data_IF_128659516050
#
_entry.id   IF_128659516050
#
_cell.length_a   1.000
_cell.length_b   1.000
_cell.length_c   1.000
_cell.angle_alpha   90.00
_cell.angle_beta   90.00
_cell.angle_gamma   90.00
#
_symmetry.space_group_name_H-M   'P 1'
#
loop_
_entity.id
_entity.type
_entity.pdbx_description
1 polymer ?
#
# COMPACT_ATOMS: atom_id res chain seq x y z
N UNK A 1 -2.54 -51.97 -10.13
CA UNK A 1 -1.73 -51.88 -11.60
C UNK A 1 -1.52 -49.98 -11.83
N UNK A 2 -0.20 -50.06 -11.97
CA UNK A 2 0.26 -49.23 -11.85
C UNK A 2 -0.39 -48.10 -13.71
N UNK A 3 -0.93 -47.56 -13.65
CA UNK A 3 -1.23 -46.44 -14.89
C UNK A 3 -0.09 -46.03 -14.62
N UNK A 4 0.21 -46.14 -15.72
CA UNK A 4 1.39 -45.43 -16.86
C UNK A 4 0.84 -43.71 -17.23
N UNK A 5 0.48 -43.02 -16.71
CA UNK A 5 0.10 -41.96 -17.61
C UNK A 5 0.59 -41.81 -18.91
N UNK A 6 0.23 -41.05 -19.99
CA UNK A 6 1.02 -40.47 -21.32
C UNK A 6 1.79 -39.66 -21.06
N UNK A 7 3.04 -39.72 -21.70
CA UNK A 7 3.75 -38.35 -21.20
C UNK A 7 3.61 -37.51 -22.23
N UNK A 8 4.17 -36.07 -21.64
CA UNK A 8 4.36 -34.89 -22.72
C UNK A 8 6.05 -34.58 -22.21
N UNK A 9 6.14 -33.86 -23.31
CA UNK A 9 7.58 -33.47 -23.36
C UNK A 9 8.19 -32.45 -22.48
N UNK A 10 8.41 -31.90 -21.19
CA UNK A 10 8.96 -31.48 -20.13
C UNK A 10 10.50 -31.29 -20.60
N UNK A 11 10.54 -30.09 -21.01
CA UNK A 11 11.96 -29.18 -21.15
C UNK A 11 13.19 -29.04 -19.26
N UNK A 12 12.04 -28.75 -18.38
CA UNK A 12 12.10 -28.43 -17.33
C UNK A 12 11.45 -29.29 -16.30
N UNK A 13 12.03 -30.14 -15.16
CA UNK A 13 11.11 -30.92 -14.02
C UNK A 13 11.28 -30.14 -13.31
N UNK A 14 10.25 -30.05 -12.08
CA UNK A 14 10.07 -29.13 -10.97
C UNK A 14 9.88 -30.18 -10.48
N UNK A 15 10.97 -31.29 -10.21
CA UNK A 15 10.46 -32.21 -8.56
C UNK A 15 11.89 -32.01 -7.74
N UNK A 16 11.44 -32.75 -6.07
CA UNK A 16 12.02 -32.32 -5.19
C UNK A 16 12.37 -34.37 -4.68
N UNK A 17 13.41 -34.28 -4.59
CA UNK A 17 13.70 -35.59 -4.26
C UNK A 17 13.36 -35.90 -2.50
N UNK A 18 12.57 -37.44 -2.25
CA UNK A 18 11.76 -37.88 -1.26
C UNK A 18 12.81 -37.77 0.30
N UNK A 19 14.13 -37.55 0.52
CA UNK A 19 14.42 -37.21 1.30
C UNK A 19 14.65 -35.90 2.04
N UNK A 20 13.94 -34.72 1.35
CA UNK A 20 14.02 -33.06 1.77
C UNK A 20 13.09 -33.01 2.90
N UNK A 21 13.20 -32.64 3.99
CA UNK A 21 12.29 -32.26 5.22
C UNK A 21 11.31 -30.97 5.18
N UNK A 22 11.75 -30.24 3.97
CA UNK A 22 10.68 -29.21 3.54
C UNK A 22 9.78 -29.19 2.59
N UNK A 23 8.55 -30.29 2.33
CA UNK A 23 8.01 -30.15 1.66
C UNK A 23 7.22 -29.23 1.21
N UNK A 24 6.35 -28.24 0.82
CA UNK A 24 5.40 -27.74 -0.04
C UNK A 24 4.65 -28.96 -0.23
N UNK A 25 2.88 -28.44 0.18
CA UNK A 25 2.40 -29.29 -0.20
C UNK A 25 1.88 -29.15 -2.01
N UNK A 26 2.44 -28.66 -2.84
CA UNK A 26 2.72 -28.35 -3.66
C UNK A 26 3.83 -29.01 -4.59
N UNK A 27 4.99 -29.68 -3.83
CA UNK A 27 6.09 -30.72 -4.56
C UNK A 27 5.87 -31.91 -5.31
N UNK A 28 6.52 -32.21 -6.37
CA UNK A 28 6.31 -33.04 -7.04
C UNK A 28 7.23 -33.98 -6.22
N UNK A 29 6.84 -35.29 -5.70
CA UNK A 29 7.94 -36.33 -5.15
C UNK A 29 8.08 -37.44 -6.43
N UNK A 30 9.62 -37.19 -6.55
CA UNK A 30 10.41 -38.40 -7.07
C UNK A 30 10.39 -39.35 -6.67
N UNK A 31 9.99 -40.78 -6.51
CA UNK A 31 10.66 -42.32 -5.64
C UNK A 31 11.75 -42.24 -5.86
N UNK A 32 12.30 -42.52 -7.25
CA UNK A 32 13.40 -43.23 -8.34
C UNK A 32 13.63 -42.64 -9.49
N UNK A 33 15.42 -42.80 -10.07
CA UNK A 33 15.38 -42.00 -11.24
C UNK A 33 14.53 -40.78 -11.57
N UNK A 34 15.14 -39.60 -11.76
CA UNK A 34 14.62 -38.77 -12.80
C UNK A 34 13.98 -38.67 -14.03
N UNK A 35 13.56 -39.55 -14.39
CA UNK A 35 12.68 -40.33 -16.13
C UNK A 35 11.51 -39.43 -16.02
N UNK A 36 11.62 -39.02 -17.73
CA UNK A 36 10.02 -38.00 -17.95
C UNK A 36 8.98 -38.62 -17.44
N UNK A 37 8.64 -40.00 -17.63
CA UNK A 37 7.39 -41.08 -17.29
C UNK A 37 7.36 -40.52 -15.76
N UNK A 38 8.75 -41.18 -14.99
CA UNK A 38 8.12 -40.78 -13.78
C UNK A 38 7.78 -39.56 -13.38
N UNK A 39 8.18 -38.76 -13.73
CA UNK A 39 7.93 -36.92 -13.59
C UNK A 39 6.46 -36.74 -14.26
N UNK A 40 5.81 -37.11 -15.10
CA UNK A 40 4.61 -36.99 -15.83
C UNK A 40 3.51 -38.09 -14.80
N UNK A 41 4.29 -39.24 -14.48
CA UNK A 41 3.14 -40.22 -13.39
C UNK A 41 3.01 -39.15 -12.29
N UNK A 42 3.86 -38.70 -11.43
CA UNK A 42 4.18 -37.90 -10.41
C UNK A 42 2.94 -36.69 -10.41
N UNK A 43 3.28 -35.79 -11.26
CA UNK A 43 2.57 -34.45 -12.07
C UNK A 43 1.14 -35.41 -11.89
N UNK A 44 0.70 -36.38 -12.39
CA UNK A 44 -0.86 -36.67 -12.75
C UNK A 44 -1.12 -37.39 -11.33
N UNK A 45 -0.55 -38.37 -10.99
CA UNK A 45 -0.89 -38.65 -9.32
C UNK A 45 -1.03 -36.87 -7.84
N UNK A 46 -0.36 -36.09 -8.43
CA UNK A 46 -0.33 -34.82 -7.69
C UNK A 46 -1.75 -34.15 -8.08
N UNK A 47 -2.23 -34.16 -9.59
CA UNK A 47 -3.07 -33.05 -9.57
C UNK A 47 -4.70 -34.40 -9.48
N UNK A 48 -4.61 -35.55 -9.34
CA UNK A 48 -5.67 -36.30 -8.66
C UNK A 48 -5.81 -36.12 -6.92
N UNK A 49 -4.93 -36.01 -6.24
CA UNK A 49 -4.73 -35.82 -4.80
C UNK A 49 -5.21 -34.45 -4.32
N UNK A 50 -4.70 -33.22 -5.13
CA UNK A 50 -5.52 -32.14 -4.87
C UNK A 50 -6.56 -31.58 -5.15
N UNK A 51 -7.13 -31.25 -4.20
CA UNK A 51 -9.15 -30.42 -4.41
C UNK A 51 -8.91 -29.47 -5.38
N UNK A 52 -9.81 -29.27 -6.43
CA UNK A 52 -9.80 -28.79 -7.52
C UNK A 52 -9.85 -27.18 -7.33
N UNK A 53 -9.81 -27.08 -6.05
CA UNK A 53 -9.97 -25.50 -5.16
C UNK A 53 -8.26 -25.07 -5.17
N UNK A 54 -7.52 -26.20 -5.34
CA UNK A 54 -5.88 -26.04 -5.07
C UNK A 54 -5.16 -25.69 -6.32
N UNK A 55 -5.75 -26.45 -7.33
CA UNK A 55 -5.59 -26.29 -8.46
C UNK A 55 -4.90 -24.60 -9.10
N UNK A 56 -5.49 -23.54 -9.13
CA UNK A 56 -4.90 -22.10 -8.99
C UNK A 56 -3.06 -22.26 -8.39
N UNK A 57 -3.28 -22.39 -6.73
CA UNK A 57 -2.05 -22.83 -6.35
C UNK A 57 -1.48 -23.09 -6.27
N UNK A 58 -1.29 -24.38 -6.80
CA UNK A 58 0.03 -25.41 -7.39
C UNK A 58 0.04 -25.26 -8.74
N UNK A 59 -0.71 -24.61 -9.92
CA UNK A 59 0.14 -24.09 -11.15
C UNK A 59 0.91 -23.05 -10.87
N UNK A 60 0.41 -21.79 -9.82
CA UNK A 60 1.33 -20.67 -9.55
C UNK A 60 2.38 -21.05 -9.07
N UNK A 61 2.96 -22.09 -8.11
CA UNK A 61 3.63 -22.69 -7.33
C UNK A 61 4.89 -23.14 -8.25
N UNK A 62 4.26 -24.07 -9.37
CA UNK A 62 4.93 -24.81 -10.61
C UNK A 62 5.60 -23.38 -11.56
N UNK A 63 4.68 -22.85 -11.88
CA UNK A 63 5.09 -21.67 -12.71
C UNK A 63 6.25 -20.78 -12.41
N UNK A 64 6.18 -20.90 -11.05
CA UNK A 64 7.19 -20.14 -10.68
C UNK A 64 8.82 -20.24 -10.06
N UNK A 65 8.51 -21.89 -10.23
CA UNK A 65 9.90 -22.59 -10.23
C UNK A 65 10.75 -23.13 -11.75
N UNK A 66 9.94 -23.01 -12.85
CA UNK A 66 10.46 -23.28 -13.94
C UNK A 66 10.91 -21.63 -14.59
N UNK A 67 12.36 -22.00 -15.40
CA UNK A 67 12.80 -20.70 -16.27
C UNK A 67 11.84 -20.44 -17.32
N UNK A 68 10.92 -21.02 -17.92
CA UNK A 68 10.24 -21.17 -19.10
C UNK A 68 8.86 -21.21 -18.67
N UNK A 69 7.90 -20.67 -18.20
CA UNK A 69 6.36 -21.15 -17.39
C UNK A 69 5.88 -21.11 -18.35
N UNK A 70 5.44 -20.54 -19.81
CA UNK A 70 4.79 -20.40 -20.72
C UNK A 70 4.49 -21.80 -21.32
N UNK A 71 6.09 -22.50 -21.62
CA UNK A 71 6.29 -24.04 -22.52
C UNK A 71 5.89 -25.08 -21.08
N UNK A 72 6.38 -24.67 -19.70
CA UNK A 72 5.75 -25.70 -18.81
C UNK A 72 4.04 -26.12 -19.17
N UNK A 73 3.57 -24.61 -18.92
CA UNK A 73 1.98 -24.80 -18.98
C UNK A 73 1.35 -25.39 -20.33
N UNK A 74 2.42 -25.07 -21.42
CA UNK A 74 1.88 -25.99 -22.92
C UNK A 74 2.26 -27.54 -22.69
N UNK A 75 2.99 -28.12 -22.19
CA UNK A 75 3.63 -29.34 -21.64
C UNK A 75 2.56 -30.06 -20.92
N UNK A 76 2.09 -29.25 -19.80
CA UNK A 76 1.11 -29.63 -18.20
C UNK A 76 -0.24 -29.93 -19.17
N UNK A 77 -1.03 -29.16 -20.09
CA UNK A 77 -1.89 -28.90 -20.77
C UNK A 77 -1.86 -30.33 -21.74
N UNK A 78 -0.75 -30.26 -22.99
CA UNK A 78 -0.38 -31.70 -23.35
C UNK A 78 -1.05 -33.22 -22.71
N UNK A 79 -0.09 -32.99 -21.55
CA UNK A 79 -0.31 -34.19 -20.68
C UNK A 79 -1.85 -34.57 -20.09
N UNK A 80 -2.40 -33.33 -19.94
CA UNK A 80 -3.60 -33.42 -19.00
C UNK A 80 -4.70 -34.30 -20.45
N UNK A 81 -4.45 -33.62 -21.66
CA UNK A 81 -5.06 -33.69 -22.98
C UNK A 81 -4.71 -35.47 -23.55
N UNK A 82 -3.56 -35.70 -23.20
CA UNK A 82 -3.50 -36.83 -23.59
C UNK A 82 -3.44 -38.52 -22.45
N UNK A 83 -3.97 -37.69 -21.45
CA UNK A 83 -5.01 -38.49 -20.33
C UNK A 83 -6.05 -38.56 -20.35
N UNK A 84 -6.98 -38.04 -21.10
CA UNK A 84 -8.50 -37.28 -21.23
C UNK A 84 -9.43 -38.29 -20.43
N UNK A 85 -9.00 -39.81 -21.32
CA UNK A 85 -9.71 -40.89 -20.48
C UNK A 85 -9.72 -41.24 -18.98
N UNK A 86 -8.88 -40.58 -18.08
CA UNK A 86 -8.23 -40.96 -16.96
C UNK A 86 -9.53 -39.56 -16.13
N UNK A 87 -9.93 -38.88 -17.11
CA UNK A 87 -10.48 -37.57 -16.00
C UNK A 87 -12.49 -38.26 -16.65
N UNK A 88 -12.78 -38.85 -17.82
CA UNK A 88 -14.25 -38.99 -17.87
C UNK A 88 -14.51 -40.13 -17.24
N UNK A 89 -13.68 -41.76 -17.45
CA UNK A 89 -14.16 -42.54 -16.54
C UNK A 89 -14.35 -42.21 -15.38
N UNK A 90 -14.09 -41.22 -14.64
CA UNK A 90 -14.25 -41.12 -12.89
C UNK A 90 -15.42 -40.06 -12.57
N UNK A 91 -15.95 -39.92 -13.50
CA UNK A 91 -16.82 -38.59 -13.70
C UNK A 91 -15.88 -36.80 -12.61
N UNK A 92 -14.95 -37.13 -13.25
CA UNK A 92 -13.96 -35.83 -12.87
C UNK A 92 -14.14 -34.56 -13.91
N UNK A 93 -15.05 -34.70 -14.65
CA UNK A 93 -14.95 -33.76 -16.13
C UNK A 93 -14.87 -32.34 -15.39
N UNK A 94 -15.31 -32.10 -14.64
CA UNK A 94 -15.41 -30.75 -13.75
C UNK A 94 -14.16 -30.43 -13.45
N UNK A 95 -13.21 -31.22 -12.83
CA UNK A 95 -11.64 -30.93 -12.73
C UNK A 95 -10.94 -30.58 -13.79
N UNK A 96 -11.32 -31.56 -14.91
CA UNK A 96 -10.76 -31.74 -16.16
C UNK A 96 -10.91 -29.89 -16.93
N UNK A 97 -12.47 -29.46 -17.00
CA UNK A 97 -12.57 -28.33 -17.24
C UNK A 97 -11.87 -27.31 -16.46
N UNK A 98 -11.88 -27.38 -15.23
CA UNK A 98 -11.08 -26.24 -14.40
C UNK A 98 -9.78 -26.25 -14.45
N UNK A 99 -9.24 -27.60 -14.75
CA UNK A 99 -7.52 -26.93 -15.18
C UNK A 99 -7.11 -26.50 -16.24
N UNK A 100 -7.94 -26.66 -18.06
CA UNK A 100 -7.92 -25.82 -18.80
C UNK A 100 -8.28 -24.76 -18.55
N UNK A 101 -9.10 -24.47 -17.14
CA UNK A 101 -9.63 -23.19 -17.45
C UNK A 101 -8.84 -22.28 -16.27
N UNK A 102 -7.40 -22.65 -15.47
CA UNK A 102 -6.77 -22.40 -14.84
C UNK A 102 -5.47 -22.01 -15.27
N UNK A 103 -4.87 -23.36 -16.73
CA UNK A 103 -3.77 -22.89 -17.31
C UNK A 103 -4.36 -21.65 -18.02
N UNK A 104 -5.16 -21.09 -18.99
CA UNK A 104 -5.62 -20.08 -19.63
C UNK A 104 -5.80 -19.17 -18.71
N UNK A 105 -6.16 -19.20 -17.73
CA UNK A 105 -5.99 -18.05 -16.75
C UNK A 105 -4.68 -17.36 -16.77
N UNK A 106 -3.53 -18.65 -16.04
CA UNK A 106 -2.41 -18.53 -15.91
C UNK A 106 -1.53 -17.74 -17.15
N UNK A 107 -1.75 -18.41 -17.88
CA UNK A 107 -0.88 -18.16 -19.45
C UNK A 107 -1.55 -16.42 -19.61
N UNK A 108 -2.63 -16.26 -19.47
CA UNK A 108 -3.12 -14.59 -19.23
C UNK A 108 -2.39 -13.73 -18.67
N UNK A 109 -2.25 -14.19 -17.48
CA UNK A 109 -1.57 -13.51 -16.35
C UNK A 109 -0.32 -13.09 -16.58
N UNK A 110 0.71 -14.33 -17.21
CA UNK A 110 2.36 -14.31 -17.70
C UNK A 110 2.33 -13.68 -18.81
N UNK A 111 1.39 -13.55 -20.01
CA UNK A 111 1.10 -12.65 -21.23
C UNK A 111 0.83 -11.29 -20.58
N UNK A 112 0.06 -10.97 -19.76
CA UNK A 112 -0.15 -9.59 -19.04
C UNK A 112 0.98 -8.88 -18.50
N UNK A 113 1.89 -9.44 -17.89
CA UNK A 113 3.03 -9.40 -17.13
C UNK A 113 4.14 -8.85 -18.62
N UNK A 114 3.71 -9.42 -19.77
CA UNK A 114 4.99 -9.26 -21.19
C UNK A 114 4.07 -8.18 -22.28
N UNK A 115 2.60 -8.64 -21.92
CA UNK A 115 2.26 -7.49 -22.81
C UNK A 115 1.38 -6.19 -22.11
N UNK A 116 1.86 -4.89 -22.53
CA UNK A 116 0.50 -3.76 -22.17
C UNK A 116 -0.56 -3.75 -22.30
N UNK A 117 -1.41 -4.03 -21.33
CA UNK A 117 -2.68 -4.16 -21.69
C UNK A 117 -3.20 -3.28 -23.21
N UNK A 118 -3.91 -4.58 -23.52
CA UNK A 118 -4.84 -4.35 -24.81
C UNK A 118 -5.98 -3.41 -24.38
N UNK A 119 -5.49 -1.92 -23.96
CA UNK A 119 -6.76 -1.26 -23.37
C UNK A 119 -7.67 -1.22 -25.05
N UNK A 120 -8.86 -0.96 -24.92
CA UNK A 120 -10.11 -0.87 -25.74
C UNK A 120 -9.49 0.75 -26.71
N UNK A 121 -9.36 -0.06 -27.76
CA UNK A 121 -8.54 0.93 -28.69
C UNK A 121 -9.97 2.19 -28.48
N UNK A 122 -9.01 3.34 -28.21
CA UNK A 122 -9.72 4.34 -28.00
C UNK A 122 -10.36 4.57 -29.74
N UNK A 123 -11.36 5.08 -29.35
CA UNK A 123 -11.96 5.75 -30.91
C UNK A 123 -11.20 7.32 -31.37
N UNK A 124 -10.83 6.61 -32.95
CA UNK A 124 -9.95 7.45 -33.30
C UNK A 124 -10.69 9.24 -33.38
N UNK A 125 -11.71 9.25 -33.53
CA UNK A 125 -12.16 10.58 -32.98
C UNK A 125 -11.76 11.25 -31.90
N UNK A 126 -11.08 10.33 -30.91
CA UNK A 126 -11.13 11.00 -29.51
C UNK A 126 -9.52 10.89 -29.25
N UNK A 127 -8.92 10.86 -29.79
CA UNK A 127 -7.28 10.52 -30.50
C UNK A 127 -6.77 12.32 -30.96
N UNK A 128 -6.15 12.93 -30.10
CA UNK A 128 -5.42 13.82 -29.85
C UNK A 128 -4.20 14.19 -31.34
N UNK A 129 -3.08 13.34 -31.47
CA UNK A 129 -2.48 13.41 -32.39
C UNK A 129 -2.22 11.65 -32.50
N UNK A 130 -1.09 11.49 -33.46
CA UNK A 130 -0.26 10.13 -33.75
C UNK A 130 0.83 10.26 -33.70
N UNK A 131 1.73 9.18 -32.96
CA UNK A 131 3.41 9.41 -33.75
C UNK A 131 3.71 8.19 -34.29
N UNK A 132 5.03 7.65 -34.44
CA UNK A 132 4.99 6.19 -35.21
C UNK A 132 4.71 5.59 -33.74
N UNK A 133 5.20 5.63 -32.24
CA UNK A 133 5.19 4.47 -31.67
C UNK A 133 4.07 4.38 -30.95
N UNK A 134 2.92 5.86 -30.55
CA UNK A 134 1.82 6.09 -30.06
C UNK A 134 1.17 7.07 -29.96
N UNK A 135 0.02 6.65 -29.41
CA UNK A 135 -0.96 7.84 -29.53
C UNK A 135 -1.26 8.47 -28.92
N UNK A 136 -2.05 9.93 -28.94
CA UNK A 136 -1.61 10.60 -27.69
C UNK A 136 -3.36 10.82 -27.75
N UNK A 137 -3.95 10.73 -26.29
CA UNK A 137 -5.35 10.92 -26.21
C UNK A 137 -5.88 11.80 -25.06
N UNK A 138 -5.92 13.18 -24.79
CA UNK A 138 -6.16 13.31 -23.77
C UNK A 138 -7.53 12.99 -23.11
N UNK A 139 -8.49 12.53 -23.23
CA UNK A 139 -9.71 11.85 -22.80
C UNK A 139 -8.99 10.55 -22.33
N UNK A 140 -7.93 9.58 -22.51
CA UNK A 140 -7.54 8.85 -21.88
C UNK A 140 -6.48 9.30 -20.95
N UNK A 141 -5.75 10.09 -20.85
CA UNK A 141 -5.07 11.19 -19.77
C UNK A 141 -6.12 11.49 -18.78
N UNK A 142 -7.35 12.42 -19.44
CA UNK A 142 -7.94 12.25 -18.26
C UNK A 142 -8.99 11.23 -17.21
N UNK A 143 -8.93 10.07 -17.75
CA UNK A 143 -9.63 9.23 -17.47
C UNK A 143 -8.50 8.76 -16.53
N UNK A 144 -7.31 8.62 -16.79
CA UNK A 144 -5.56 7.72 -15.58
C UNK A 144 -6.35 9.18 -14.58
N UNK A 145 -5.84 10.26 -14.68
CA UNK A 145 -5.96 11.22 -14.02
C UNK A 145 -7.19 11.19 -12.52
N UNK A 146 -8.32 10.98 -13.38
CA UNK A 146 -9.26 10.74 -12.32
C UNK A 146 -9.24 9.50 -11.10
N UNK A 147 -8.17 8.48 -11.52
CA UNK A 147 -8.11 7.47 -10.88
C UNK A 147 -6.71 7.92 -9.84
N UNK A 148 -6.28 8.99 -10.12
CA UNK A 148 -4.92 8.91 -9.50
C UNK A 148 -5.51 9.74 -8.02
N UNK A 149 -4.80 10.00 -6.76
CA UNK A 149 -5.02 10.37 -5.40
C UNK A 149 -4.64 12.08 -5.27
N UNK A 150 -3.39 11.73 -5.37
CA UNK A 150 -2.92 13.46 -5.47
C UNK A 150 -3.17 14.35 -6.43
N UNK A 151 -2.90 15.19 -5.96
CA UNK A 151 -2.83 16.83 -6.90
C UNK A 151 -1.06 16.92 -7.60
N UNK A 152 -0.30 16.95 -6.64
CA UNK A 152 0.90 16.05 -7.47
C UNK A 152 1.32 15.10 -8.43
N UNK A 153 0.52 13.75 -7.87
CA UNK A 153 1.04 12.92 -9.20
C UNK A 153 0.49 13.28 -10.35
N UNK A 154 -1.02 13.48 -10.43
CA UNK A 154 -1.78 14.34 -11.64
C UNK A 154 -0.66 15.36 -11.86
N UNK A 155 -0.38 16.27 -11.39
CA UNK A 155 0.69 17.79 -12.12
C UNK A 155 1.45 16.67 -12.88
N UNK A 156 2.46 16.04 -12.27
CA UNK A 156 3.67 15.22 -12.65
C UNK A 156 3.38 14.52 -13.80
N UNK A 157 2.03 13.80 -13.77
CA UNK A 157 2.10 13.24 -14.72
C UNK A 157 2.06 13.86 -16.06
N UNK A 158 0.65 14.53 -15.91
CA UNK A 158 0.47 16.01 -16.96
C UNK A 158 1.23 16.39 -17.49
N UNK A 159 2.48 16.90 -16.89
CA UNK A 159 4.25 17.64 -16.92
C UNK A 159 4.51 16.61 -18.38
N UNK A 160 5.12 15.28 -17.17
CA UNK A 160 5.08 14.17 -18.46
C UNK A 160 4.62 13.64 -19.77
N UNK A 161 3.56 13.54 -19.58
CA UNK A 161 2.75 13.30 -21.19
C UNK A 161 2.68 14.33 -22.14
N UNK A 162 2.68 16.41 -21.78
CA UNK A 162 3.17 17.33 -22.28
C UNK A 162 4.55 17.12 -22.64
N UNK A 163 5.46 16.39 -22.05
CA UNK A 163 7.35 16.57 -22.56
C UNK A 163 7.36 15.62 -23.73
N UNK A 164 6.71 14.03 -23.27
CA UNK A 164 6.56 13.31 -24.37
C UNK A 164 5.75 13.34 -26.10
N UNK A 165 4.94 14.35 -25.37
CA UNK A 165 4.18 14.92 -26.88
C UNK A 165 4.98 15.75 -27.43
N UNK A 166 5.80 16.78 -26.81
CA UNK A 166 6.85 17.88 -27.27
C UNK A 166 8.15 17.43 -27.67
N UNK A 167 8.54 16.12 -27.31
CA UNK A 167 9.79 15.87 -28.33
C UNK A 167 8.57 14.29 -29.08
N UNK A 168 7.51 13.33 -29.31
CA UNK A 168 7.14 12.69 -30.55
C UNK A 168 7.53 13.41 -31.43
N UNK A 169 8.01 12.98 -32.36
CA UNK A 169 7.67 12.86 -34.28
C UNK A 169 6.34 12.64 -34.51
N UNK A 170 5.27 13.75 -34.50
CA UNK A 170 3.74 13.40 -35.15
C UNK A 170 3.29 13.08 -36.19
N UNK A 171 3.06 12.20 -36.63
CA UNK A 171 2.60 11.69 -37.82
C UNK A 171 1.36 12.91 -38.41
N UNK A 172 0.12 12.96 -38.18
CA UNK A 172 -0.77 13.01 -37.50
C UNK A 172 -1.61 13.55 -36.30
N UNK A 173 -2.35 14.67 -36.99
CA UNK A 173 -3.20 15.84 -35.78
C UNK A 173 -4.45 15.97 -36.02
N UNK A 174 -5.34 15.28 -35.04
CA UNK A 174 -6.87 15.85 -35.20
C UNK A 174 -7.12 17.19 -35.04
N UNK A 175 -7.76 17.89 -35.86
CA UNK A 175 -8.04 19.37 -36.41
C UNK A 175 -9.48 19.56 -35.49
N UNK A 176 -10.13 18.47 -35.38
CA UNK A 176 -11.76 18.99 -34.40
C UNK A 176 -11.39 19.01 -33.29
N UNK A 177 -9.86 18.49 -32.32
CA UNK A 177 -10.12 18.65 -31.02
C UNK A 177 -9.24 19.71 -30.56
N UNK A 178 -9.17 19.90 -29.88
CA UNK A 178 -8.43 21.29 -29.30
C UNK A 178 -6.53 20.21 -29.03
N UNK A 179 -5.70 21.03 -29.14
CA UNK A 179 -3.79 20.52 -28.87
C UNK A 179 -3.64 20.03 -28.20
N UNK A 180 -3.01 18.57 -27.83
CA UNK A 180 -3.10 17.69 -27.00
C UNK A 180 -2.43 18.48 -25.58
N UNK A 181 -1.49 19.19 -26.23
CA UNK A 181 -0.20 19.99 -25.23
C UNK A 181 -1.48 20.93 -23.65
N UNK A 182 -2.10 21.57 -24.94
CA UNK A 182 -2.56 22.87 -24.74
C UNK A 182 -4.07 22.42 -23.77
N UNK A 183 -5.00 20.82 -23.73
CA UNK A 183 -5.93 20.76 -22.81
C UNK A 183 -4.75 20.05 -21.51
N UNK A 184 -3.59 19.64 -21.61
CA UNK A 184 -2.96 18.64 -20.98
C UNK A 184 -2.47 20.38 -19.79
N UNK A 185 -1.97 21.58 -20.35
CA UNK A 185 -1.71 22.73 -19.73
C UNK A 185 -3.13 23.53 -18.65
N UNK A 186 -4.25 23.09 -19.22
CA UNK A 186 -5.38 23.73 -19.00
C UNK A 186 -6.06 23.15 -17.65
N UNK A 187 -5.94 21.65 -17.60
CA UNK A 187 -6.15 20.99 -16.51
C UNK A 187 -5.24 20.95 -15.55
N UNK A 188 -3.75 21.22 -15.58
CA UNK A 188 -3.07 21.70 -14.59
C UNK A 188 -3.52 22.84 -13.90
N UNK A 189 -3.29 23.72 -15.03
CA UNK A 189 -4.14 25.19 -14.22
C UNK A 189 -5.42 24.82 -13.24
N UNK A 190 -6.38 23.82 -13.58
CA UNK A 190 -7.37 23.57 -12.79
C UNK A 190 -7.50 23.16 -11.76
N UNK A 191 -6.34 21.90 -12.00
CA UNK A 191 -6.09 21.42 -10.89
C UNK A 191 -4.96 22.09 -9.73
N UNK A 192 -4.03 23.17 -10.30
CA UNK A 192 -3.51 23.78 -9.29
C UNK A 192 -4.60 25.34 -8.78
N UNK A 193 -5.27 25.59 -9.19
CA UNK A 193 -6.33 26.68 -8.57
C UNK A 193 -7.47 25.50 -7.38
N UNK A 194 -7.71 24.52 -8.18
CA UNK A 194 -8.67 23.87 -6.62
C UNK A 194 -7.42 23.49 -6.16
N UNK A 195 -6.18 22.92 -6.18
CA UNK A 195 -5.56 22.81 -4.67
C UNK A 195 -5.19 23.81 -4.04
N UNK A 196 -5.48 25.33 -4.49
CA UNK A 196 -5.40 26.56 -3.72
C UNK A 196 -6.57 26.80 -2.97
N UNK A 197 -7.62 26.46 -3.78
CA UNK A 197 -9.29 26.91 -3.17
C UNK A 197 -8.89 25.95 -1.83
N UNK A 198 -8.52 24.86 -2.10
CA UNK A 198 -8.83 23.88 -0.89
C UNK A 198 -8.08 23.99 0.31
N UNK A 199 -6.60 24.24 -0.30
CA UNK A 199 -5.77 25.26 1.05
C UNK A 199 -6.17 26.28 1.53
N UNK A 200 -7.37 27.23 0.89
CA UNK A 200 -7.68 28.95 1.38
C UNK A 200 -8.47 27.89 2.34
N UNK A 201 -9.68 27.52 2.14
CA UNK A 201 -10.77 26.97 2.98
C UNK A 201 -10.12 25.84 3.58
N UNK A 202 -9.28 25.09 3.72
CA UNK A 202 -8.73 24.78 4.94
C UNK A 202 -7.97 25.51 6.03
N UNK A 203 -7.67 26.38 5.46
CA UNK A 203 -6.93 28.21 5.99
C UNK A 203 -8.85 28.58 6.78
N UNK A 204 -9.49 28.87 6.28
CA UNK A 204 -10.64 29.34 6.73
C UNK A 204 -11.45 28.98 7.57
N UNK A 205 -11.23 27.47 7.36
CA UNK A 205 -11.83 26.49 8.57
C UNK A 205 -10.98 26.17 9.67
N UNK A 206 -9.37 26.63 9.64
CA UNK A 206 -8.76 26.49 10.94
C UNK A 206 -8.77 28.14 11.42
N UNK A 207 -8.88 28.95 10.94
CA UNK A 207 -8.85 30.25 11.36
C UNK A 207 -9.98 30.39 12.11
N UNK A 208 -11.28 29.88 11.55
CA UNK A 208 -12.88 29.78 12.31
C UNK A 208 -12.58 28.96 13.39
N UNK A 209 -11.99 27.54 13.36
CA UNK A 209 -11.62 26.90 14.97
C UNK A 209 -10.30 27.67 15.83
N UNK A 210 -11.28 28.33 16.17
CA UNK A 210 -11.05 28.78 17.81
C UNK A 210 -11.33 27.03 18.33
N UNK A 211 -9.92 26.70 18.82
CA UNK A 211 -10.32 25.32 19.45
C UNK A 211 -11.65 24.49 20.14
N UNK A 212 -12.54 24.38 19.52
CA UNK A 212 -13.83 23.84 19.83
C UNK A 212 -13.32 22.30 20.27
N UNK A 213 -11.99 22.31 21.10
CA UNK A 213 -12.05 20.86 21.82
C UNK A 213 -12.73 21.32 23.03
N UNK A 214 -14.15 21.13 23.14
CA UNK A 214 -15.19 21.03 24.40
C UNK A 214 -14.34 19.67 25.37
N UNK A 215 -13.05 20.32 25.35
CA UNK A 215 -12.52 19.52 26.62
C UNK A 215 -12.58 21.04 27.90
N UNK A 216 -13.63 20.92 28.75
CA UNK A 216 -13.43 22.06 29.74
C UNK A 216 -12.21 21.66 30.53
N UNK A 217 -11.75 22.99 30.80
CA UNK A 217 -10.21 23.05 31.10
C UNK A 217 -10.61 22.90 32.92
N UNK A 218 -9.84 21.94 33.65
CA UNK A 218 -9.87 21.54 34.81
C UNK A 218 -9.46 22.07 35.40
N UNK A 219 -10.38 22.76 36.61
CA UNK A 219 -10.44 22.97 37.34
C UNK A 219 -9.67 22.60 38.85
N UNK A 220 -7.97 23.37 39.40
CA UNK A 220 -7.64 22.95 39.89
C UNK A 220 -7.74 23.53 41.15
N UNK A 221 -8.04 23.10 42.46
CA UNK A 221 -8.47 23.36 43.68
C UNK A 221 -7.43 24.05 44.14
N UNK A 222 -5.88 23.70 43.88
CA UNK A 222 -5.19 24.25 45.10
C UNK A 222 -4.25 25.57 44.20
N UNK A 223 -3.01 25.68 45.05
CA UNK A 223 -2.52 27.25 44.04
C UNK A 223 -1.85 26.95 42.96
N UNK A 224 -1.87 27.87 41.84
CA UNK A 224 -1.24 27.62 40.61
C UNK A 224 0.46 27.20 40.65
N UNK A 225 0.82 27.95 42.06
CA UNK A 225 2.42 27.62 41.76
C UNK A 225 2.55 25.86 42.09
N UNK A 226 1.75 25.38 43.02
CA UNK A 226 1.77 23.91 43.16
C UNK A 226 1.02 22.95 42.03
N UNK A 227 0.48 23.67 41.12
CA UNK A 227 0.13 22.94 39.93
C UNK A 227 1.51 22.54 39.13
N UNK A 228 2.30 23.55 38.92
CA UNK A 228 2.99 24.38 37.77
C UNK A 228 4.32 23.36 38.68
N UNK A 229 4.62 23.56 39.83
CA UNK A 229 6.03 22.57 40.22
C UNK A 229 5.57 21.33 40.30
N UNK A 230 4.44 20.77 40.42
CA UNK A 230 4.20 19.13 39.85
C UNK A 230 4.99 18.67 38.11
N UNK A 231 4.84 20.02 37.34
CA UNK A 231 5.61 19.42 36.17
C UNK A 231 6.96 19.56 36.40
N UNK A 232 6.77 21.06 37.11
CA UNK A 232 8.22 21.21 37.28
C UNK A 232 9.84 19.84 37.32
N UNK A 233 9.01 19.01 38.55
CA UNK A 233 9.90 17.82 39.47
C UNK A 233 9.62 16.92 38.11
N UNK A 234 8.29 16.60 37.65
CA UNK A 234 8.39 15.59 36.61
C UNK A 234 9.37 15.75 35.58
N UNK A 235 9.38 17.11 34.56
CA UNK A 235 10.52 17.86 33.89
C UNK A 235 11.52 17.78 34.46
N UNK A 236 12.62 18.08 35.58
CA UNK A 236 13.53 18.34 36.06
C UNK A 236 14.39 17.59 37.12
N UNK A 237 13.27 16.69 38.08
CA UNK A 237 14.05 16.86 39.37
C UNK A 237 13.15 15.06 39.72
N UNK A 238 12.56 14.45 38.93
CA UNK A 238 12.20 13.12 38.28
C UNK A 238 12.86 12.15 37.66
N UNK A 239 13.06 11.34 37.47
CA UNK A 239 13.87 10.62 36.52
C UNK A 239 13.39 9.14 36.39
N UNK A 240 13.17 8.54 35.22
CA UNK A 240 13.18 7.05 34.90
C UNK A 240 14.20 6.67 33.84
N UNK A 241 15.29 5.50 34.34
CA UNK A 241 16.18 5.25 33.46
C UNK A 241 17.33 6.29 32.88
N UNK A 242 17.56 7.63 33.96
CA UNK A 242 18.39 8.88 33.28
C UNK A 242 17.44 10.01 32.85
N UNK A 243 16.05 9.35 32.10
CA UNK A 243 15.69 10.44 31.44
C UNK A 243 14.37 11.08 32.51
N UNK A 244 14.11 12.11 32.21
CA UNK A 244 13.33 13.00 32.88
C UNK A 244 11.65 12.12 32.54
N UNK A 245 10.93 12.23 33.95
CA UNK A 245 9.67 11.56 33.70
C UNK A 245 9.16 12.14 32.64
N UNK A 246 8.69 13.43 32.02
CA UNK A 246 8.58 14.48 31.34
C UNK A 246 9.33 15.36 30.42
N UNK A 247 9.62 15.05 29.33
CA UNK A 247 10.42 15.86 28.26
C UNK A 247 9.34 16.80 27.63
N UNK A 248 10.43 17.62 27.47
CA UNK A 248 9.76 19.07 27.01
C UNK A 248 10.64 20.64 27.45
N UNK A 249 10.21 21.39 26.41
CA UNK A 249 10.99 22.73 26.37
C UNK A 249 9.82 23.39 27.64
N UNK A 250 10.02 24.34 27.96
CA UNK A 250 9.09 24.78 29.15
C UNK A 250 8.36 26.18 28.51
N UNK A 251 8.00 26.40 26.96
CA UNK A 251 6.94 27.04 26.20
C UNK A 251 6.47 26.18 26.19
N UNK A 252 6.15 24.52 25.98
CA UNK A 252 5.35 23.70 25.67
C UNK A 252 4.66 23.32 26.55
N UNK A 253 5.40 23.16 27.84
CA UNK A 253 4.93 22.74 29.08
C UNK A 253 4.03 23.96 29.70
N UNK A 254 4.60 24.94 29.66
CA UNK A 254 3.43 26.25 29.62
C UNK A 254 2.11 26.37 28.96
N UNK A 255 2.28 25.81 27.81
CA UNK A 255 0.89 25.75 27.07
C UNK A 255 0.06 24.67 27.16
N UNK A 256 0.76 23.19 27.84
CA UNK A 256 -0.24 22.45 28.34
C UNK A 256 -0.76 22.90 29.40
N UNK A 257 -0.21 23.29 30.52
CA UNK A 257 -0.62 23.72 31.63
C UNK A 257 -1.87 24.65 31.05
N UNK A 258 -1.49 25.93 30.68
CA UNK A 258 -2.90 27.05 30.36
C UNK A 258 -3.90 26.40 29.03
N UNK A 259 -3.88 25.27 28.79
CA UNK A 259 -4.96 25.02 27.29
C UNK A 259 -5.55 23.98 28.37
N UNK A 260 -5.27 23.34 29.25
CA UNK A 260 -5.88 22.54 29.98
C UNK A 260 -6.49 22.46 31.67
N UNK A 261 -5.68 23.67 32.09
CA UNK A 261 -6.30 23.80 33.60
C UNK A 261 -6.92 25.64 33.85
N UNK A 262 -7.87 25.49 34.79
CA UNK A 262 -8.01 27.11 35.72
C UNK A 262 -7.62 27.04 36.68
N UNK A 263 -7.28 28.43 37.60
CA UNK A 263 -6.93 28.15 39.10
C UNK A 263 -8.41 27.92 39.89
N UNK A 264 -7.88 27.88 41.30
CA UNK A 264 -9.01 27.44 41.74
C UNK A 264 -9.61 28.51 42.04
N UNK A 265 -10.17 29.24 41.41
CA UNK A 265 -11.15 30.45 41.32
C UNK A 265 -12.15 30.20 40.25
N UNK A 266 -11.58 29.16 39.16
CA UNK A 266 -12.22 29.00 37.88
C UNK A 266 -11.89 30.13 36.88
N UNK A 267 -10.71 30.62 36.98
CA UNK A 267 -9.53 31.80 35.90
C UNK A 267 -9.11 31.19 35.23
N UNK A 268 -8.92 31.51 33.93
CA UNK A 268 -7.83 31.34 32.93
C UNK A 268 -6.28 31.36 34.02
N UNK A 269 -5.26 30.74 34.13
CA UNK A 269 -4.27 30.84 34.17
C UNK A 269 -3.45 31.30 33.35
N UNK A 270 -2.19 32.72 33.72
CA UNK A 270 -1.35 33.25 32.97
C UNK A 270 0.06 32.13 32.39
N UNK A 271 -0.09 32.36 30.90
CA UNK A 271 1.51 32.01 30.72
C UNK A 271 2.53 32.66 31.42
N UNK A 272 2.76 33.68 31.51
CA UNK A 272 3.77 34.46 31.79
C UNK A 272 4.01 34.11 33.54
N UNK A 273 3.31 33.73 33.98
CA UNK A 273 2.89 33.09 35.04
C UNK A 273 3.85 31.83 35.35
N UNK A 274 3.36 30.91 34.57
CA UNK A 274 3.84 29.21 34.72
C UNK A 274 5.13 29.79 34.16
N UNK A 275 5.47 30.28 32.85
CA UNK A 275 6.72 30.26 32.42
C UNK A 275 8.15 30.56 33.47
N UNK A 276 7.20 31.50 34.45
CA UNK A 276 8.03 32.01 35.59
C UNK A 276 8.49 31.38 36.74
N UNK A 277 7.74 30.24 37.30
CA UNK A 277 7.73 29.28 38.06
C UNK A 277 8.76 27.79 37.57
N UNK A 278 8.10 27.63 36.37
CA UNK A 278 9.14 26.87 35.70
C UNK A 278 10.34 27.18 35.44
N UNK A 279 10.95 28.04 36.00
CA UNK A 279 12.47 28.81 35.62
C UNK A 279 13.52 28.48 36.18
N UNK A 280 14.42 27.53 35.94
CA UNK A 280 15.19 26.47 37.54
C UNK A 280 15.31 28.12 38.26
N UNK A 281 15.96 29.51 38.10
CA UNK A 281 16.41 30.31 38.66
C UNK A 281 15.69 30.99 39.69
N UNK A 282 14.26 31.14 39.52
CA UNK A 282 12.92 31.23 39.91
C UNK A 282 12.59 30.48 41.44
N UNK A 283 13.53 29.79 42.61
CA UNK A 283 12.93 28.99 43.35
C UNK A 283 12.00 30.12 44.42
N UNK A 284 11.96 31.08 44.03
CA UNK A 284 11.26 31.93 45.04
C UNK A 284 9.88 31.86 45.02
N UNK A 285 9.61 31.74 43.41
CA UNK A 285 8.28 31.91 43.31
C UNK A 285 7.72 30.13 43.27
N UNK A 286 8.47 28.89 43.77
CA UNK A 286 7.97 27.83 43.93
C UNK A 286 6.99 27.45 45.05
N UNK A 287 6.08 26.62 45.61
CA UNK A 287 5.73 26.10 46.81
C UNK A 287 6.78 25.99 47.90
N UNK A 288 6.37 26.41 48.92
CA UNK A 288 7.65 26.54 50.02
C UNK A 288 7.64 24.59 50.35
N UNK A 289 8.09 24.22 51.42
CA UNK A 289 8.57 22.39 51.40
C UNK A 289 7.69 21.92 51.82
N UNK A 290 6.80 22.70 53.03
CA UNK A 290 5.77 22.43 53.73
C UNK A 290 4.21 22.32 52.88
N UNK A 291 4.39 23.55 51.75
CA UNK A 291 3.12 23.27 50.95
C UNK A 291 3.31 22.75 49.70
N UNK A 292 4.73 22.05 49.12
CA UNK A 292 5.14 21.40 48.18
C UNK A 292 4.12 20.25 48.17
N UNK A 293 3.25 19.74 46.78
CA UNK A 293 3.58 18.60 46.84
C UNK A 293 4.15 17.15 46.39
N UNK A 294 4.57 16.27 47.30
CA UNK A 294 5.53 15.57 47.14
C UNK A 294 4.99 14.42 46.31
N UNK A 295 5.54 14.32 44.62
CA UNK A 295 4.76 13.20 44.14
C UNK A 295 6.00 12.12 44.49
N UNK A 296 7.11 11.81 44.40
CA UNK A 296 7.93 10.51 45.11
C UNK A 296 6.86 9.76 46.04
N UNK A 297 6.13 10.75 47.25
CA UNK A 297 5.65 9.91 47.92
C UNK A 297 3.79 9.06 47.37
N UNK A 298 3.86 9.58 46.24
CA UNK A 298 2.43 9.20 45.35
C UNK A 298 2.81 7.96 44.34
N UNK A 299 4.43 7.58 43.75
CA UNK A 299 4.49 6.51 43.17
C UNK A 299 4.92 5.21 44.14
#
# INVERSE_FOLDING_TARGET
>A
MEHNYQTASFLETTSVNSTTTHTSNFDIILDQNNTLQNYCDALMRKIFELPHTEYPAFINYQTNLVKEPTLWLNHFEELISNNEDQFTGKKSLCRYHKLFNQIEFRRKELQSTSVKETKSNTPKRLINADSEDRHFSFFEVKNHIEKLNSFNEKIIYLNEEIFEYKQADIISINKKLQKYDEQCLQLIEKLQTLRKMKADFEKEQSENIQPKNTNAKLQFNGNVNQLVDVFYQLNRELFVEGKSFLDGNTGDIALLIVNNFLDKEGNEISPDTVKTILTPSRTDKRPKPHKRIDIDKML
#
